data_IF_620918966357
#
_entry.id   IF_620918966357
#
_cell.length_a   1.000
_cell.length_b   1.000
_cell.length_c   1.000
_cell.angle_alpha   90.00
_cell.angle_beta   90.00
_cell.angle_gamma   90.00
#
_symmetry.space_group_name_H-M   'P 1'
#
loop_
_entity.id
_entity.type
_entity.pdbx_description
1 polymer ?
#
# COMPACT_ATOMS: atom_id res chain seq x y z
N UNK A 1 -17.31 74.31 10.39
CA UNK A 1 -18.01 73.05 11.39
C UNK A 1 -18.10 71.81 10.56
N UNK A 2 -17.57 70.80 11.16
CA UNK A 2 -16.80 69.84 10.00
C UNK A 2 -17.42 68.84 11.25
N UNK A 3 -18.21 67.83 10.97
CA UNK A 3 -18.53 66.35 11.62
C UNK A 3 -19.36 65.40 10.94
N UNK A 4 -18.71 64.20 10.25
CA UNK A 4 -18.90 63.22 9.88
C UNK A 4 -17.53 62.54 9.84
N UNK A 5 -16.91 61.66 11.00
CA UNK A 5 -16.72 60.52 10.67
C UNK A 5 -18.05 59.37 10.62
N UNK A 6 -17.46 58.62 9.94
CA UNK A 6 -18.00 57.21 9.50
C UNK A 6 -17.21 55.99 9.18
N UNK A 7 -16.32 55.70 10.04
CA UNK A 7 -16.49 54.11 10.39
C UNK A 7 -16.87 52.96 9.41
N UNK A 8 -15.75 52.11 9.25
CA UNK A 8 -15.47 50.68 8.94
C UNK A 8 -16.94 50.21 8.46
N UNK A 9 -16.67 49.58 7.02
CA UNK A 9 -16.67 48.11 7.11
C UNK A 9 -15.29 47.44 6.51
N UNK A 10 -14.74 46.89 6.90
CA UNK A 10 -13.47 45.74 6.22
C UNK A 10 -14.85 44.51 5.89
N UNK A 11 -15.15 44.21 4.61
CA UNK A 11 -15.37 42.93 4.61
C UNK A 11 -14.10 42.29 3.54
N UNK A 12 -13.76 40.92 3.56
CA UNK A 12 -12.54 40.22 3.55
C UNK A 12 -12.59 39.80 2.10
N UNK A 13 -11.13 39.61 1.57
CA UNK A 13 -10.88 39.02 0.20
C UNK A 13 -11.76 38.03 0.33
N UNK A 14 -12.99 37.45 -0.86
CA UNK A 14 -13.89 36.53 -0.91
C UNK A 14 -12.87 35.56 -1.04
N UNK A 15 -13.09 34.48 -0.07
CA UNK A 15 -11.91 33.39 0.22
C UNK A 15 -13.19 32.57 -0.96
N UNK A 16 -12.15 31.84 -1.69
CA UNK A 16 -13.05 31.11 -2.82
C UNK A 16 -14.32 30.55 -3.24
N UNK A 17 -15.08 30.51 -4.05
CA UNK A 17 -16.54 29.52 -4.48
C UNK A 17 -15.62 29.42 -5.61
N UNK A 18 -15.06 28.20 -5.80
CA UNK A 18 -15.38 27.58 -7.29
C UNK A 18 -16.59 26.75 -7.35
N UNK A 19 -17.68 27.16 -7.39
CA UNK A 19 -18.72 26.07 -7.50
C UNK A 19 -18.77 26.41 -9.02
N UNK A 20 -17.87 25.29 -9.87
CA UNK A 20 -18.35 24.32 -11.56
C UNK A 20 -17.61 26.01 -12.42
N UNK A 21 -15.96 25.87 -12.48
CA UNK A 21 -15.59 26.26 -13.75
C UNK A 21 -14.40 25.95 -13.41
N UNK A 22 -14.47 24.68 -14.29
CA UNK A 22 -13.69 23.61 -14.38
C UNK A 22 -11.99 24.67 -15.01
N UNK A 23 -11.28 25.29 -14.64
CA UNK A 23 -9.99 26.25 -14.55
C UNK A 23 -8.97 24.74 -14.97
N UNK A 24 -8.49 23.72 -15.69
CA UNK A 24 -7.75 23.71 -16.30
C UNK A 24 -6.62 24.73 -16.18
N UNK A 25 -5.26 24.42 -14.75
CA UNK A 25 -4.72 25.16 -15.35
C UNK A 25 -3.51 25.43 -16.57
N UNK A 26 -3.28 26.39 -16.60
CA UNK A 26 -2.44 26.98 -18.33
C UNK A 26 -1.71 25.76 -18.76
N UNK A 27 -2.13 24.74 -19.72
CA UNK A 27 -1.52 23.34 -20.27
C UNK A 27 -2.27 21.92 -20.15
N UNK A 28 -3.72 21.98 -19.82
CA UNK A 28 -3.71 20.83 -20.24
C UNK A 28 -5.66 20.47 -21.04
N UNK A 29 -5.45 19.72 -21.87
CA UNK A 29 -6.47 19.58 -22.80
C UNK A 29 -7.93 19.83 -21.95
N UNK A 30 -9.10 20.01 -21.81
CA UNK A 30 -10.19 20.53 -21.53
C UNK A 30 -11.22 18.85 -21.85
N UNK A 31 -11.21 18.34 -20.63
CA UNK A 31 -11.75 17.40 -20.58
C UNK A 31 -13.42 17.46 -21.03
N UNK A 32 -13.60 16.44 -22.18
CA UNK A 32 -15.15 16.15 -22.22
C UNK A 32 -15.98 15.76 -21.62
N UNK A 33 -17.23 15.97 -20.63
CA UNK A 33 -18.40 15.17 -20.51
C UNK A 33 -17.75 14.15 -19.52
N UNK A 34 -17.19 14.25 -18.93
CA UNK A 34 -17.28 12.73 -18.10
C UNK A 34 -17.97 13.72 -16.85
N UNK A 35 -18.59 12.61 -16.27
CA UNK A 35 -19.61 13.31 -14.98
C UNK A 35 -19.24 13.80 -14.14
N UNK A 36 -20.06 13.91 -12.79
CA UNK A 36 -19.53 14.76 -11.73
C UNK A 36 -18.25 13.69 -11.04
N UNK A 37 -17.20 14.45 -10.93
CA UNK A 37 -15.45 14.03 -10.55
C UNK A 37 -15.35 15.00 -9.11
N UNK A 38 -15.52 14.21 -8.12
CA UNK A 38 -15.52 15.13 -7.26
C UNK A 38 -14.72 15.20 -6.22
N UNK A 39 -13.08 14.41 -6.25
CA UNK A 39 -11.41 14.41 -6.50
C UNK A 39 -10.70 15.21 -7.25
N UNK A 40 -11.13 15.58 -8.29
CA UNK A 40 -10.28 16.06 -9.34
C UNK A 40 -9.14 15.38 -10.62
N UNK A 41 -9.34 13.89 -9.96
CA UNK A 41 -8.21 13.05 -10.42
C UNK A 41 -8.24 12.34 -12.35
N UNK A 42 -9.09 13.06 -12.72
CA UNK A 42 -9.48 12.39 -14.43
C UNK A 42 -10.80 11.41 -14.71
N UNK A 43 -11.19 10.67 -13.25
CA UNK A 43 -12.10 9.85 -13.54
C UNK A 43 -13.86 9.99 -12.86
N UNK A 44 -14.49 10.03 -13.34
CA UNK A 44 -15.79 10.10 -12.90
C UNK A 44 -16.28 9.49 -11.73
N UNK A 45 -17.11 9.75 -10.63
CA UNK A 45 -17.61 9.81 -9.55
C UNK A 45 -18.62 7.88 -9.87
N UNK A 46 -19.07 7.63 -11.91
CA UNK A 46 -19.64 6.19 -11.50
C UNK A 46 -18.95 5.39 -11.61
N UNK A 47 -17.26 5.42 -11.55
CA UNK A 47 -16.03 4.49 -12.08
C UNK A 47 -15.34 4.54 -10.94
N UNK A 48 -14.86 5.62 -10.51
CA UNK A 48 -14.41 6.09 -9.53
C UNK A 48 -15.22 5.32 -8.25
N UNK A 49 -14.50 4.56 -7.33
CA UNK A 49 -14.71 3.67 -6.09
C UNK A 49 -14.02 4.68 -4.86
N UNK A 50 -13.89 5.50 -4.46
CA UNK A 50 -13.28 6.60 -3.88
C UNK A 50 -12.93 8.03 -4.26
N UNK A 51 -15.01 8.55 -4.80
CA UNK A 51 -14.54 9.63 -4.97
C UNK A 51 -14.38 11.25 -4.12
N UNK A 52 -13.88 10.71 -2.94
CA UNK A 52 -13.21 12.36 -2.38
C UNK A 52 -11.66 12.22 -1.83
N UNK A 53 -11.12 10.84 -3.11
CA UNK A 53 -9.34 10.34 -2.73
C UNK A 53 -8.65 10.24 -4.41
N UNK A 54 -8.29 11.49 -4.90
CA UNK A 54 -7.48 11.64 -5.83
C UNK A 54 -6.49 10.68 -6.67
N UNK A 55 -6.25 9.37 -4.91
CA UNK A 55 -5.12 8.70 -4.91
C UNK A 55 -5.32 6.97 -5.38
N UNK A 56 -7.23 7.33 -5.59
CA UNK A 56 -7.57 5.61 -5.52
C UNK A 56 -8.54 6.33 -6.85
N UNK A 57 -8.16 5.26 -7.65
CA UNK A 57 -8.98 5.13 -9.20
C UNK A 57 -8.37 3.75 -9.86
N UNK A 58 -9.31 4.01 -10.91
CA UNK A 58 -9.41 3.02 -11.56
C UNK A 58 -7.62 2.81 -12.60
N UNK A 59 -7.26 1.83 -12.14
CA UNK A 59 -5.29 1.82 -12.56
C UNK A 59 -4.93 2.45 -11.44
N UNK A 60 -4.74 2.58 -10.53
CA UNK A 60 -3.89 3.21 -9.57
C UNK A 60 -2.91 2.00 -9.32
N UNK A 61 -1.72 2.43 -8.37
CA UNK A 61 -1.04 1.07 -7.96
C UNK A 61 -1.63 1.12 -6.32
N UNK A 62 -2.16 -0.46 -6.34
CA UNK A 62 -2.35 -1.34 -5.19
C UNK A 62 -1.68 -0.87 -4.26
N UNK A 63 -1.80 -1.23 -2.93
CA UNK A 63 -1.03 -0.45 -2.00
C UNK A 63 -1.66 -1.54 -0.70
N UNK A 64 -0.97 -2.07 -0.15
CA UNK A 64 -1.36 -3.23 1.56
C UNK A 64 -1.87 -2.47 2.42
N UNK A 65 -2.83 -1.62 2.01
CA UNK A 65 -4.27 -1.21 3.25
C UNK A 65 -5.27 -1.15 3.29
N UNK A 66 -5.72 -2.38 2.26
CA UNK A 66 -6.92 -3.17 2.96
C UNK A 66 -8.17 -2.03 2.36
N UNK A 67 -8.13 -1.58 1.26
CA UNK A 67 -8.71 -1.13 0.29
C UNK A 67 -8.37 -1.51 -1.11
N UNK A 68 -9.65 -0.81 -1.97
CA UNK A 68 -9.55 -1.56 -3.53
C UNK A 68 -8.50 0.31 -3.98
N UNK A 69 -7.49 0.34 -4.32
CA UNK A 69 -7.08 1.37 -4.24
C UNK A 69 -7.14 1.59 -6.19
N UNK A 70 -6.79 0.68 -6.93
CA UNK A 70 -7.38 0.33 -8.38
C UNK A 70 -8.86 0.28 -9.14
N UNK A 71 -9.67 0.27 -8.30
CA UNK A 71 -11.06 0.29 -8.13
C UNK A 71 -11.45 -0.78 -9.63
N UNK A 72 -10.48 -1.87 -9.71
CA UNK A 72 -11.03 -3.43 -10.02
C UNK A 72 -11.82 -4.27 -9.15
N UNK A 73 -12.46 -3.90 -8.09
CA UNK A 73 -13.26 -5.02 -7.29
C UNK A 73 -12.96 -6.23 -6.80
N UNK A 74 -11.28 -6.00 -6.60
CA UNK A 74 -10.58 -6.72 -5.85
C UNK A 74 -9.07 -5.98 -4.92
N UNK A 75 -9.51 -6.16 -3.39
CA UNK A 75 -8.57 -5.65 -2.93
C UNK A 75 -7.32 -6.33 -2.38
N UNK A 76 -6.09 -5.10 -2.64
CA UNK A 76 -4.76 -5.80 -2.30
C UNK A 76 -4.17 -6.44 -3.58
N UNK A 77 -4.44 -6.48 -4.61
CA UNK A 77 -4.27 -7.86 -5.59
C UNK A 77 -2.69 -7.25 -5.98
N UNK A 78 -2.03 -7.53 -5.28
CA UNK A 78 -0.81 -7.00 -5.71
C UNK A 78 0.12 -8.15 -6.40
N UNK A 79 0.72 -8.35 -7.58
CA UNK A 79 1.52 -9.11 -7.93
C UNK A 79 2.81 -9.54 -6.74
N UNK A 80 2.93 -10.69 -6.61
CA UNK A 80 4.11 -11.12 -5.64
C UNK A 80 5.38 -10.37 -6.34
N UNK A 81 6.37 -10.07 -5.69
CA UNK A 81 7.92 -10.29 -5.98
C UNK A 81 8.73 -10.85 -4.75
N UNK A 82 9.76 -11.52 -5.52
CA UNK A 82 10.75 -12.23 -4.74
C UNK A 82 10.82 -11.24 -3.52
N UNK A 83 11.00 -10.59 -2.46
CA UNK A 83 11.47 -9.36 -1.50
C UNK A 83 11.62 -9.79 -0.35
N UNK A 84 10.37 -10.68 -0.07
CA UNK A 84 10.58 -10.94 1.05
C UNK A 84 9.45 -10.36 1.88
N UNK A 85 8.33 -9.74 1.30
CA UNK A 85 7.43 -8.70 1.59
C UNK A 85 5.96 -9.79 1.12
N UNK A 86 4.98 -9.45 1.77
CA UNK A 86 3.71 -9.99 1.58
C UNK A 86 3.22 -8.85 0.95
N UNK A 87 3.10 -8.95 -0.92
CA UNK A 87 3.19 -7.59 -1.80
C UNK A 87 0.86 -7.64 -1.73
N UNK A 88 0.57 -8.61 -2.02
CA UNK A 88 -0.98 -8.83 -1.69
C UNK A 88 -1.67 -9.31 -0.87
N UNK A 89 -1.22 -9.17 0.34
CA UNK A 89 -1.59 -8.98 1.58
C UNK A 89 -2.53 -10.08 2.42
N UNK A 90 -2.20 -11.34 1.60
CA UNK A 90 -2.98 -12.72 1.89
C UNK A 90 -2.47 -13.55 3.30
N UNK A 91 -1.59 -12.82 3.80
CA UNK A 91 -1.11 -13.50 4.97
C UNK A 91 0.51 -14.04 4.20
N UNK A 92 0.64 -14.91 3.28
CA UNK A 92 1.52 -15.50 2.87
C UNK A 92 2.82 -14.56 2.47
N UNK A 93 4.17 -15.16 2.00
CA UNK A 93 4.95 -14.23 1.73
C UNK A 93 5.86 -14.62 0.34
N UNK A 94 6.12 -14.03 -0.41
CA UNK A 94 7.09 -15.00 -1.79
C UNK A 94 5.85 -16.23 -2.55
N UNK A 95 4.81 -16.12 -2.14
CA UNK A 95 4.13 -17.03 -2.75
C UNK A 95 3.64 -17.39 -4.16
N UNK A 96 4.13 -16.41 -4.90
CA UNK A 96 4.15 -16.88 -6.40
C UNK A 96 5.32 -18.05 -6.82
N UNK A 97 4.60 -18.63 -7.77
CA UNK A 97 5.03 -19.75 -8.40
C UNK A 97 6.80 -19.29 -8.60
N UNK A 98 6.99 -18.44 -9.46
CA UNK A 98 8.03 -17.51 -9.67
C UNK A 98 9.20 -17.22 -8.34
N UNK A 99 8.88 -17.18 -7.24
CA UNK A 99 9.52 -17.30 -5.77
C UNK A 99 10.05 -18.69 -5.43
N UNK A 100 8.86 -19.62 -5.41
CA UNK A 100 9.75 -20.80 -5.33
C UNK A 100 10.34 -21.99 -5.89
N UNK A 101 10.97 -21.27 -6.98
CA UNK A 101 12.24 -21.84 -7.67
C UNK A 101 13.60 -21.81 -7.21
N UNK A 102 13.86 -20.54 -6.45
CA UNK A 102 15.00 -20.20 -6.16
C UNK A 102 15.49 -20.29 -4.32
N UNK A 103 14.97 -20.84 -3.99
CA UNK A 103 15.87 -21.71 -2.78
C UNK A 103 15.82 -20.35 -1.31
N UNK A 104 14.97 -19.18 -1.30
CA UNK A 104 14.88 -18.79 -0.18
C UNK A 104 14.51 -20.06 0.62
N UNK A 105 15.75 -20.35 1.44
CA UNK A 105 15.71 -20.88 2.69
C UNK A 105 14.33 -20.34 3.59
N UNK A 106 13.41 -21.02 3.96
CA UNK A 106 12.55 -20.10 5.03
C UNK A 106 13.17 -19.58 6.44
N UNK A 107 12.46 -18.86 6.81
CA UNK A 107 12.88 -18.19 8.09
C UNK A 107 12.76 -19.53 8.82
N UNK A 108 13.19 -20.22 9.43
CA UNK A 108 12.53 -21.66 9.85
C UNK A 108 12.96 -21.23 11.43
N UNK A 109 11.50 -20.49 11.57
CA UNK A 109 11.13 -20.88 12.72
C UNK A 109 10.95 -22.28 12.79
N UNK A 110 11.84 -23.43 12.82
CA UNK A 110 12.09 -24.62 13.76
C UNK A 110 12.40 -24.17 15.26
N UNK A 111 11.31 -24.07 16.00
CA UNK A 111 11.27 -24.30 17.23
C UNK A 111 11.10 -25.84 17.55
N UNK A 112 12.14 -26.48 16.39
CA UNK A 112 12.87 -27.89 16.85
C UNK A 112 14.17 -28.17 17.05
N UNK A 113 13.73 -28.16 18.69
CA UNK A 113 15.26 -28.25 19.59
C UNK A 113 15.34 -30.19 19.28
N UNK A 114 15.67 -30.69 18.67
CA UNK A 114 16.41 -31.92 18.33
C UNK A 114 17.73 -32.05 17.60
N UNK A 115 18.72 -32.24 18.33
CA UNK A 115 20.06 -33.17 18.04
C UNK A 115 20.76 -33.31 16.92
N UNK A 116 21.61 -32.27 16.43
CA UNK A 116 22.93 -32.17 15.87
C UNK A 116 23.43 -31.67 16.82
N UNK A 117 23.77 -33.15 18.21
CA UNK A 117 24.78 -33.34 19.00
C UNK A 117 26.39 -33.47 17.78
N UNK A 118 27.04 -32.57 17.52
CA UNK A 118 28.73 -33.02 17.60
C UNK A 118 29.19 -33.46 18.59
N UNK A 119 28.92 -34.75 19.06
CA UNK A 119 29.44 -35.43 20.46
C UNK A 119 30.23 -36.58 20.05
N UNK A 120 31.65 -36.85 18.90
CA UNK A 120 32.33 -37.35 18.88
C UNK A 120 33.20 -37.06 20.90
N UNK A 121 32.76 -35.50 21.35
CA UNK A 121 33.17 -35.82 22.59
C UNK A 121 32.27 -36.06 23.59
N UNK A 122 31.29 -37.44 23.78
CA UNK A 122 30.75 -38.44 24.49
C UNK A 122 31.58 -39.36 24.59
N UNK A 123 32.77 -39.41 25.00
CA UNK A 123 32.93 -40.66 26.28
C UNK A 123 33.18 -41.84 25.80
N UNK A 124 35.07 -42.27 25.23
CA UNK A 124 35.26 -43.09 25.22
C UNK A 124 35.21 -43.88 27.19
N UNK A 125 33.96 -44.77 26.79
CA UNK A 125 33.95 -46.02 28.18
C UNK A 125 33.52 -47.21 27.13
N UNK A 126 34.30 -47.86 27.47
CA UNK A 126 33.41 -49.55 27.25
C UNK A 126 34.68 -50.31 26.12
N UNK A 127 36.06 -50.45 26.11
CA UNK A 127 36.32 -51.27 25.67
C UNK A 127 38.13 -51.93 26.62
N UNK A 128 37.29 -52.00 27.90
CA UNK A 128 38.70 -52.92 28.60
C UNK A 128 37.84 -54.21 28.47
N UNK A 129 38.03 -54.93 27.30
CA UNK A 129 38.82 -56.58 27.13
C UNK A 129 38.72 -57.26 28.21
N UNK A 130 37.80 -58.23 28.16
CA UNK A 130 37.91 -59.21 29.34
C UNK A 130 38.69 -59.49 29.23
N UNK A 131 39.52 -60.11 30.28
CA UNK A 131 40.78 -61.66 30.80
C UNK A 131 40.23 -61.06 32.44
N UNK A 132 40.17 -62.12 32.82
CA UNK A 132 40.74 -63.71 33.08
C UNK A 132 39.41 -64.74 32.14
#
# INVERSE_FOLDING_TARGET
>A
MFTAALLLLLAPAAFAQDADTGEAGPGLPTRPLHGADSDEDTWPDSVDCAIDDPTVFPGSLELCNGLDDDCDGVIDNIPETCDGLDNDCDGEVDEAEECRSCGGEPALDTGAAALLFPLWWRRRRRMTLDNP
#
